data_IF_817224003408
#
_entry.id   IF_817224003408
#
_cell.length_a   1.000
_cell.length_b   1.000
_cell.length_c   1.000
_cell.angle_alpha   90.00
_cell.angle_beta   90.00
_cell.angle_gamma   90.00
#
_symmetry.space_group_name_H-M   'P 1'
#
loop_
_entity.id
_entity.type
_entity.pdbx_description
1 polymer ?
#
# COMPACT_ATOMS: atom_id res chain seq x y z
N UNK A 1 -16.96 -16.86 50.08
CA UNK A 1 -15.65 -16.72 49.06
C UNK A 1 -16.40 -15.01 48.51
N UNK A 2 -16.97 -14.31 49.20
CA UNK A 2 -17.94 -13.08 48.20
C UNK A 2 -17.89 -11.88 48.40
N UNK A 3 -15.97 -11.56 49.27
CA UNK A 3 -16.14 -10.15 49.56
C UNK A 3 -14.86 -9.55 49.14
N UNK A 4 -14.12 -10.29 48.34
CA UNK A 4 -12.65 -9.85 47.54
C UNK A 4 -12.56 -9.08 46.48
N UNK A 5 -13.77 -9.45 45.43
CA UNK A 5 -13.89 -9.39 44.19
C UNK A 5 -14.51 -7.47 43.78
N UNK A 6 -14.87 -7.38 45.19
CA UNK A 6 -15.90 -6.01 45.06
C UNK A 6 -14.86 -4.87 45.66
N UNK A 7 -13.90 -4.70 45.85
CA UNK A 7 -12.87 -3.40 46.05
C UNK A 7 -12.27 -3.32 45.30
N UNK A 8 -11.64 -4.09 44.04
CA UNK A 8 -10.75 -3.95 42.94
C UNK A 8 -11.94 -2.66 41.96
N UNK A 9 -12.88 -2.93 41.83
CA UNK A 9 -14.19 -2.24 40.67
C UNK A 9 -13.97 -0.71 41.23
N UNK A 10 -13.99 -0.40 42.69
CA UNK A 10 -13.78 1.03 43.17
C UNK A 10 -12.64 1.37 43.11
N UNK A 11 -11.55 0.98 43.06
CA UNK A 11 -10.53 2.28 42.98
C UNK A 11 -9.92 1.96 41.39
N UNK A 12 -10.61 2.09 40.16
CA UNK A 12 -10.52 2.17 39.28
C UNK A 12 -10.89 3.62 38.62
N UNK A 13 -12.28 3.91 39.33
CA UNK A 13 -13.38 4.78 38.63
C UNK A 13 -12.91 5.82 39.50
N UNK A 14 -12.21 6.44 40.34
CA UNK A 14 -11.86 7.29 40.81
C UNK A 14 -10.71 7.81 40.64
N UNK A 15 -9.76 7.16 39.70
CA UNK A 15 -8.60 7.96 38.78
C UNK A 15 -8.57 8.48 37.60
N UNK A 16 -10.41 8.34 36.95
CA UNK A 16 -10.90 8.83 35.91
C UNK A 16 -11.67 10.13 35.83
N UNK A 17 -11.79 11.10 37.06
CA UNK A 17 -12.67 11.80 37.15
C UNK A 17 -12.04 13.34 37.90
N UNK A 18 -10.71 13.61 37.59
CA UNK A 18 -10.13 14.47 38.14
C UNK A 18 -8.79 15.27 37.02
N UNK A 19 -9.16 15.17 35.94
CA UNK A 19 -8.41 15.68 34.61
C UNK A 19 -9.90 16.77 33.78
N UNK A 20 -10.93 16.86 34.52
CA UNK A 20 -11.54 17.67 33.40
C UNK A 20 -12.37 18.96 34.71
N UNK A 21 -11.68 19.85 34.85
CA UNK A 21 -12.28 21.00 35.70
C UNK A 21 -10.24 21.83 35.76
N UNK A 22 -9.79 22.68 34.52
CA UNK A 22 -9.89 23.87 34.61
C UNK A 22 -9.43 24.61 33.27
N UNK A 23 -10.73 25.19 32.65
CA UNK A 23 -10.09 26.73 31.82
C UNK A 23 -11.61 27.28 30.92
N UNK A 24 -11.84 28.30 32.49
CA UNK A 24 -12.50 28.98 31.93
C UNK A 24 -12.08 29.94 32.79
N UNK A 25 -11.66 31.39 31.95
CA UNK A 25 -11.14 32.47 32.34
C UNK A 25 -10.34 33.19 31.39
N UNK A 26 -10.36 34.05 30.72
CA UNK A 26 -9.39 35.25 29.96
C UNK A 26 -9.45 35.35 28.63
N UNK A 27 -10.24 36.46 28.23
CA UNK A 27 -9.98 36.40 26.71
C UNK A 27 -8.70 37.62 27.03
N UNK A 28 -7.76 37.64 26.76
CA UNK A 28 -6.84 38.24 26.06
C UNK A 28 -5.26 38.53 25.80
N UNK A 29 -5.38 38.65 24.12
CA UNK A 29 -4.09 38.64 23.52
C UNK A 29 -3.77 37.55 22.92
N UNK A 30 -3.98 37.24 21.19
CA UNK A 30 -3.59 36.53 20.42
C UNK A 30 -1.86 36.91 20.25
N UNK A 31 -1.22 35.77 20.93
CA UNK A 31 0.56 35.36 20.50
C UNK A 31 0.01 33.75 19.93
N UNK A 32 0.02 33.95 18.96
CA UNK A 32 0.03 32.78 17.97
C UNK A 32 1.23 31.80 17.73
N UNK A 33 1.89 31.58 19.49
CA UNK A 33 2.67 30.62 18.86
C UNK A 33 2.50 29.42 18.92
N UNK A 34 2.75 29.30 17.43
CA UNK A 34 2.66 27.70 16.87
C UNK A 34 3.79 27.06 17.86
N UNK A 35 3.10 26.57 18.49
CA UNK A 35 4.00 25.04 19.13
C UNK A 35 4.57 24.32 18.12
N UNK A 36 5.54 24.33 17.58
CA UNK A 36 6.05 23.48 17.05
C UNK A 36 6.62 22.07 17.71
N UNK A 37 5.32 21.55 17.62
CA UNK A 37 5.63 19.88 17.91
C UNK A 37 6.65 19.01 17.47
N UNK A 38 8.05 19.33 17.91
CA UNK A 38 9.07 18.58 17.66
C UNK A 38 8.54 16.78 17.66
N UNK A 39 8.61 16.55 16.27
CA UNK A 39 8.50 15.12 16.18
C UNK A 39 9.10 13.94 17.30
N UNK A 40 8.18 13.30 17.96
CA UNK A 40 8.53 12.38 19.02
C UNK A 40 9.15 11.35 18.28
N UNK A 41 10.83 11.58 18.14
CA UNK A 41 11.76 10.41 17.67
C UNK A 41 11.55 9.13 18.81
N UNK A 42 11.63 7.93 18.37
CA UNK A 42 11.72 6.65 19.09
C UNK A 42 13.00 5.98 18.56
N UNK A 43 13.76 5.52 20.07
CA UNK A 43 14.97 4.57 19.46
C UNK A 43 14.73 3.44 18.52
N UNK A 44 15.38 3.09 17.90
CA UNK A 44 15.66 2.12 17.19
C UNK A 44 15.64 0.87 17.69
N UNK A 45 15.16 -0.17 17.17
CA UNK A 45 15.49 -1.50 17.76
C UNK A 45 16.20 -2.68 17.23
N UNK A 46 16.56 -3.49 17.89
CA UNK A 46 17.30 -4.72 17.20
C UNK A 46 16.94 -5.21 16.16
N UNK A 47 17.59 -5.56 14.82
CA UNK A 47 16.69 -6.07 13.67
C UNK A 47 18.20 -6.98 13.63
N UNK A 48 17.70 -8.18 13.01
CA UNK A 48 18.44 -9.33 12.46
C UNK A 48 17.93 -9.98 11.11
N UNK A 49 18.47 -10.44 10.86
CA UNK A 49 18.29 -11.07 9.47
C UNK A 49 19.71 -11.84 8.40
N UNK A 50 19.23 -12.34 7.37
CA UNK A 50 19.91 -12.58 6.74
C UNK A 50 19.44 -12.18 5.41
N UNK A 51 20.62 -12.12 3.95
CA UNK A 51 20.92 -11.57 2.79
C UNK A 51 20.87 -12.87 2.36
N UNK A 52 20.35 -13.71 1.26
CA UNK A 52 20.77 -14.51 0.12
C UNK A 52 20.44 -13.95 -1.62
N UNK A 53 21.25 -14.64 -1.82
CA UNK A 53 21.21 -14.56 -3.34
C UNK A 53 20.59 -15.81 -3.53
N UNK A 54 19.32 -15.92 -4.45
CA UNK A 54 18.82 -17.32 -4.46
C UNK A 54 19.18 -18.45 -3.29
N UNK A 55 19.91 -19.44 -3.39
CA UNK A 55 19.95 -20.45 -1.98
C UNK A 55 21.63 -19.90 -1.44
N UNK A 56 22.17 -18.86 -1.62
CA UNK A 56 23.64 -18.65 -1.43
C UNK A 56 23.68 -17.44 -0.52
N UNK A 57 23.98 -17.47 0.62
CA UNK A 57 24.78 -16.19 1.52
C UNK A 57 25.21 -15.28 0.80
N UNK A 58 24.79 -14.22 1.26
CA UNK A 58 25.93 -12.76 0.31
C UNK A 58 26.23 -12.59 1.40
N UNK A 59 28.04 -12.78 1.38
CA UNK A 59 28.27 -12.48 2.30
C UNK A 59 29.45 -10.51 2.12
N UNK A 60 29.21 -9.65 3.32
CA UNK A 60 29.91 -8.69 2.87
C UNK A 60 29.11 -7.63 2.11
N UNK A 61 28.19 -7.18 2.00
CA UNK A 61 27.39 -6.83 1.50
C UNK A 61 26.82 -5.74 2.72
N UNK A 62 26.93 -4.50 2.14
CA UNK A 62 26.29 -3.19 3.13
C UNK A 62 25.18 -3.22 3.19
N UNK A 63 24.94 -3.11 4.78
CA UNK A 63 23.35 -2.87 4.94
C UNK A 63 23.08 -1.39 5.12
N UNK A 64 22.17 -1.06 4.57
CA UNK A 64 21.79 0.70 4.92
C UNK A 64 20.36 0.19 5.26
N UNK A 65 19.85 1.32 6.43
CA UNK A 65 18.23 1.67 6.77
C UNK A 65 17.84 2.63 6.50
N UNK A 66 16.88 2.84 5.61
CA UNK A 66 16.49 4.24 4.93
C UNK A 66 15.06 4.21 5.76
N UNK A 67 14.56 5.75 5.71
CA UNK A 67 13.23 6.10 5.99
C UNK A 67 12.81 6.78 4.80
N UNK A 68 11.30 6.80 4.43
CA UNK A 68 10.71 6.94 3.34
C UNK A 68 10.11 8.47 3.38
N UNK A 69 10.74 9.28 2.50
CA UNK A 69 10.74 10.48 2.74
C UNK A 69 9.07 11.57 2.34
N UNK A 70 9.19 12.83 3.05
CA UNK A 70 7.24 13.06 3.16
C UNK A 70 7.20 14.44 2.28
N UNK A 71 8.22 14.88 0.89
CA UNK A 71 8.51 15.97 0.68
C UNK A 71 7.97 15.79 -0.57
N UNK A 72 6.82 14.92 -1.54
CA UNK A 72 7.61 14.37 -2.73
C UNK A 72 7.28 13.21 -3.50
N UNK A 73 6.77 12.55 -4.38
CA UNK A 73 6.70 11.37 -4.62
C UNK A 73 8.64 11.35 -4.95
N UNK A 74 8.69 9.85 -4.45
CA UNK A 74 10.25 10.01 -5.43
C UNK A 74 11.14 10.58 -4.54
N UNK A 75 10.88 11.13 -2.99
CA UNK A 75 11.97 11.98 -2.36
C UNK A 75 12.58 11.59 -1.09
N UNK A 76 13.75 11.40 -0.94
CA UNK A 76 14.62 10.85 -0.34
C UNK A 76 14.31 11.26 1.46
N UNK A 77 14.58 10.86 2.31
CA UNK A 77 14.18 11.13 3.53
C UNK A 77 15.44 12.10 4.25
N UNK A 78 15.73 13.17 4.43
CA UNK A 78 17.27 13.53 4.71
C UNK A 78 17.13 13.29 6.23
N UNK A 79 18.13 12.92 6.72
CA UNK A 79 18.85 12.48 8.12
C UNK A 79 20.05 13.86 8.32
N UNK A 80 20.50 13.95 8.94
CA UNK A 80 21.53 14.69 9.80
C UNK A 80 23.05 14.47 9.31
N UNK A 81 23.14 13.37 9.10
CA UNK A 81 24.17 12.30 8.90
C UNK A 81 24.40 11.89 7.49
N UNK A 82 22.92 11.98 6.99
CA UNK A 82 23.10 11.68 5.29
C UNK A 82 21.44 10.37 4.63
N UNK A 83 21.49 10.36 4.19
CA UNK A 83 20.42 9.79 3.63
C UNK A 83 19.75 8.18 4.42
N UNK A 84 20.62 7.49 5.03
CA UNK A 84 20.70 6.13 5.91
C UNK A 84 20.72 7.10 7.56
N UNK A 85 19.31 5.98 7.94
CA UNK A 85 19.26 6.54 9.35
C UNK A 85 20.57 5.33 10.29
N UNK A 86 21.43 4.31 9.71
CA UNK A 86 22.90 4.21 10.11
C UNK A 86 23.71 4.95 10.11
N UNK A 87 23.59 6.19 9.46
CA UNK A 87 24.25 7.08 9.27
C UNK A 87 26.13 6.60 9.19
N UNK A 88 26.58 6.88 10.04
CA UNK A 88 28.28 6.57 9.92
C UNK A 88 28.58 5.12 10.57
N UNK A 89 27.57 4.62 11.15
CA UNK A 89 27.60 2.74 10.92
C UNK A 89 27.54 2.14 10.08
N UNK A 90 28.78 1.15 9.93
CA UNK A 90 29.10 0.27 8.56
C UNK A 90 28.66 -1.07 8.88
N UNK A 91 27.37 -1.66 8.55
CA UNK A 91 27.15 -3.05 9.25
C UNK A 91 27.44 -3.87 7.64
N UNK A 92 28.17 -4.81 7.89
CA UNK A 92 27.90 -5.79 6.76
C UNK A 92 27.29 -7.04 6.93
N UNK A 93 27.33 -8.11 6.21
CA UNK A 93 26.53 -9.46 6.16
C UNK A 93 27.96 -10.48 6.42
N UNK A 94 28.04 -11.33 7.40
CA UNK A 94 28.75 -12.32 7.49
C UNK A 94 28.58 -13.35 6.73
N UNK A 95 29.89 -14.02 6.84
CA UNK A 95 29.95 -15.07 5.76
C UNK A 95 28.83 -16.25 5.95
N UNK A 96 27.91 -16.28 6.66
CA UNK A 96 26.56 -17.04 6.13
C UNK A 96 25.32 -16.02 6.00
N UNK A 97 25.95 -14.78 5.53
CA UNK A 97 24.88 -13.62 4.78
C UNK A 97 23.51 -12.99 5.96
N UNK A 98 24.37 -13.31 7.23
CA UNK A 98 24.10 -12.88 8.33
C UNK A 98 24.17 -11.51 8.65
N UNK A 99 23.29 -10.25 9.30
CA UNK A 99 23.35 -9.21 10.04
C UNK A 99 22.82 -9.38 11.21
N UNK A 100 23.51 -7.92 12.06
CA UNK A 100 22.71 -7.57 13.40
C UNK A 100 22.85 -5.83 12.78
N UNK A 101 22.03 -5.51 13.12
CA UNK A 101 21.32 -3.76 13.50
C UNK A 101 21.15 -3.38 15.00
N UNK A 102 22.44 -3.08 16.38
CA UNK A 102 22.07 -3.38 17.26
C UNK A 102 21.27 -2.01 17.62
N UNK A 103 20.43 -1.34 17.23
CA UNK A 103 19.67 -0.38 17.55
C UNK A 103 20.15 1.07 17.77
N UNK A 104 21.65 0.85 16.87
CA UNK A 104 22.26 2.76 16.57
C UNK A 104 21.68 3.30 15.35
N UNK A 105 20.36 3.38 15.39
CA UNK A 105 19.53 4.04 14.96
C UNK A 105 18.26 4.71 15.47
N UNK A 106 17.87 6.14 14.84
CA UNK A 106 16.62 6.88 15.51
C UNK A 106 15.08 7.38 14.45
N UNK A 107 14.34 6.05 14.71
CA UNK A 107 12.93 6.28 14.21
C UNK A 107 13.03 7.90 14.01
N UNK A 108 12.60 8.32 12.70
CA UNK A 108 11.87 10.11 12.37
C UNK A 108 10.65 9.95 12.82
N UNK A 109 10.16 9.06 13.04
CA UNK A 109 8.44 9.22 13.76
C UNK A 109 7.80 7.83 13.97
N UNK A 110 7.28 7.33 14.83
CA UNK A 110 6.81 6.23 15.06
C UNK A 110 6.12 5.40 13.81
N UNK A 111 5.41 6.46 13.16
CA UNK A 111 4.87 6.20 12.01
C UNK A 111 5.63 5.88 10.99
N UNK A 112 6.83 6.77 10.54
CA UNK A 112 7.75 6.63 9.57
C UNK A 112 7.79 5.35 9.01
N UNK A 113 7.67 5.04 7.58
CA UNK A 113 8.30 3.95 7.03
C UNK A 113 9.32 3.74 6.58
N UNK A 114 10.25 2.66 6.72
CA UNK A 114 11.13 2.12 7.07
C UNK A 114 11.42 0.95 5.83
N UNK A 115 13.03 0.79 5.50
CA UNK A 115 13.71 -0.32 4.36
C UNK A 115 14.64 -0.56 4.52
N UNK A 116 14.98 -1.75 4.58
CA UNK A 116 16.76 -2.27 4.70
C UNK A 116 16.69 -2.79 3.03
N UNK A 117 17.91 -2.50 2.68
CA UNK A 117 19.16 -2.12 1.40
C UNK A 117 20.47 -3.14 1.95
N UNK A 118 20.58 -4.43 0.92
CA UNK A 118 21.64 -4.60 0.89
C UNK A 118 22.53 -4.80 -0.03
N UNK A 119 23.88 -3.97 -0.61
CA UNK A 119 24.22 -3.45 -1.83
C UNK A 119 26.05 -4.19 -1.55
N UNK A 120 26.02 -4.85 -3.30
CA UNK A 120 27.42 -5.68 -3.28
C UNK A 120 27.52 -6.82 -2.16
N UNK A 121 28.83 -7.44 -2.42
CA UNK A 121 29.23 -8.48 -1.25
C UNK A 121 29.57 -9.88 -1.93
N UNK A 122 29.69 -10.85 -1.46
CA UNK A 122 30.02 -12.27 -2.13
C UNK A 122 29.24 -13.09 -2.62
N UNK A 123 28.20 -13.79 -3.53
CA UNK A 123 27.44 -14.36 -3.70
C UNK A 123 28.02 -16.19 -3.44
N UNK A 124 28.15 -16.22 -2.58
CA UNK A 124 28.92 -17.54 -1.62
C UNK A 124 30.19 -17.95 -1.61
N UNK A 125 30.87 -18.79 -1.07
CA UNK A 125 32.38 -18.70 -0.84
C UNK A 125 33.45 -18.56 -1.86
N UNK A 126 33.29 -18.62 -2.97
CA UNK A 126 34.18 -18.81 -3.63
C UNK A 126 34.02 -17.83 -5.17
N UNK A 127 33.11 -17.19 -5.28
CA UNK A 127 32.38 -16.61 -5.74
C UNK A 127 33.23 -15.03 -5.85
N UNK A 128 33.32 -13.98 -7.29
CA UNK A 128 33.99 -12.79 -7.02
C UNK A 128 33.40 -11.91 -6.32
N UNK A 129 33.56 -10.65 -5.79
CA UNK A 129 32.60 -9.72 -5.35
C UNK A 129 31.49 -9.10 -7.18
N UNK A 130 29.86 -9.15 -6.44
CA UNK A 130 29.77 -8.81 -7.13
C UNK A 130 28.72 -6.99 -7.00
N UNK A 131 29.39 -5.87 -7.29
CA UNK A 131 29.20 -4.77 -7.11
C UNK A 131 27.59 -4.51 -7.95
N UNK A 132 27.07 -4.98 -8.63
CA UNK A 132 25.54 -5.10 -9.34
C UNK A 132 24.64 -5.12 -8.21
N UNK A 133 24.56 -6.15 -6.86
CA UNK A 133 23.90 -6.48 -5.91
C UNK A 133 23.22 -5.68 -5.43
N UNK A 134 22.00 -4.96 -5.57
CA UNK A 134 20.64 -4.78 -4.83
C UNK A 134 19.57 -5.47 -4.19
N UNK A 135 19.75 -5.57 -3.02
CA UNK A 135 18.38 -5.92 -2.40
C UNK A 135 17.79 -5.41 -1.66
N UNK A 136 16.33 -5.13 -1.49
CA UNK A 136 15.60 -4.86 -0.03
C UNK A 136 14.42 -5.67 0.10
N UNK A 137 14.27 -4.88 1.74
CA UNK A 137 12.77 -5.36 2.33
C UNK A 137 12.41 -4.11 2.86
N UNK A 138 11.17 -4.14 2.27
CA UNK A 138 9.91 -2.68 3.41
C UNK A 138 9.86 -3.53 4.34
N UNK A 139 9.98 -2.63 5.28
CA UNK A 139 9.71 -3.27 6.78
C UNK A 139 8.54 -2.56 7.56
N UNK A 140 7.58 -1.46 6.71
CA UNK A 140 6.55 -0.95 7.33
C UNK A 140 7.10 0.36 8.20
N UNK A 141 6.02 0.80 9.58
CA UNK A 141 6.22 2.03 10.91
C UNK A 141 7.26 1.63 10.91
N UNK A 142 8.41 2.04 11.40
CA UNK A 142 9.48 1.77 11.93
C UNK A 142 9.23 2.20 13.78
N UNK A 143 8.62 2.48 14.20
CA UNK A 143 7.93 2.39 15.91
C UNK A 143 7.33 0.67 15.91
N UNK A 144 6.73 0.26 15.15
CA UNK A 144 6.16 -1.07 14.95
C UNK A 144 7.20 -2.22 14.85
N UNK A 145 8.72 -2.02 14.69
CA UNK A 145 9.50 -2.85 14.83
C UNK A 145 9.73 -3.48 16.12
N UNK A 146 9.92 -4.22 16.06
CA UNK A 146 10.34 -5.09 17.40
C UNK A 146 11.59 -6.04 17.08
N UNK A 147 12.33 -6.26 18.74
CA UNK A 147 13.81 -6.73 18.32
C UNK A 147 14.02 -8.69 18.37
N UNK A 148 12.33 -9.23 18.10
CA UNK A 148 12.15 -10.14 17.37
C UNK A 148 12.01 -10.16 16.06
N UNK A 149 12.27 -8.59 15.25
CA UNK A 149 11.96 -9.05 13.95
C UNK A 149 13.10 -9.55 13.21
N UNK A 150 12.58 -10.91 12.69
CA UNK A 150 14.16 -11.65 11.61
C UNK A 150 13.86 -11.24 10.05
N UNK A 151 14.86 -10.42 9.59
CA UNK A 151 14.23 -10.14 8.16
C UNK A 151 15.28 -11.14 7.33
N UNK A 152 14.46 -11.47 6.45
CA UNK A 152 15.14 -12.47 5.02
C UNK A 152 15.28 -11.25 4.04
N UNK A 153 16.14 -11.03 3.66
CA UNK A 153 16.60 -10.33 2.42
C UNK A 153 16.86 -10.71 1.43
N UNK A 154 16.25 -11.12 0.14
CA UNK A 154 16.10 -12.07 -0.87
C UNK A 154 15.78 -11.24 -2.06
N UNK A 155 15.50 -12.06 -3.45
CA UNK A 155 15.23 -11.83 -4.61
C UNK A 155 13.87 -11.53 -4.48
N UNK A 156 13.09 -12.44 -3.96
CA UNK A 156 11.53 -12.33 -4.32
C UNK A 156 11.16 -11.30 -2.72
N UNK A 157 11.26 -11.28 -1.53
CA UNK A 157 11.35 -9.50 -0.79
C UNK A 157 11.75 -8.63 -1.88
N UNK A 158 12.79 -8.49 -2.11
CA UNK A 158 12.93 -7.96 -3.21
C UNK A 158 11.90 -7.04 -4.41
N UNK A 159 11.32 -8.40 -5.28
CA UNK A 159 10.47 -8.06 -6.09
C UNK A 159 9.07 -7.32 -5.52
N UNK A 160 8.59 -7.89 -4.42
CA UNK A 160 7.69 -7.49 -3.69
C UNK A 160 7.38 -6.10 -3.25
N UNK A 161 8.76 -5.74 -2.58
CA UNK A 161 8.67 -4.03 -2.18
C UNK A 161 8.92 -3.51 -3.32
N UNK A 162 9.85 -3.70 -4.37
CA UNK A 162 9.87 -2.57 -5.36
C UNK A 162 8.29 -2.91 -6.12
N UNK A 163 7.78 -3.68 -6.90
CA UNK A 163 6.17 -3.30 -7.30
C UNK A 163 5.21 -2.55 -6.10
N UNK A 164 5.13 -3.19 -5.34
CA UNK A 164 4.27 -2.62 -4.10
C UNK A 164 4.55 -0.68 -4.28
N UNK A 165 5.83 -0.37 -4.00
CA UNK A 165 6.35 0.68 -3.84
C UNK A 165 6.97 1.46 -5.18
N UNK A 166 6.71 0.84 -6.38
CA UNK A 166 7.21 1.21 -7.23
C UNK A 166 6.61 2.98 -7.77
N UNK A 167 5.02 3.23 -7.32
CA UNK A 167 4.40 4.24 -7.43
C UNK A 167 5.33 5.73 -6.86
N UNK A 168 5.98 5.12 -5.82
CA UNK A 168 6.73 6.26 -4.47
C UNK A 168 7.81 6.27 -4.72
N UNK A 169 8.67 5.25 -5.78
CA UNK A 169 10.19 5.65 -5.52
C UNK A 169 10.33 5.42 -6.67
N UNK A 170 12.19 6.33 -7.10
CA UNK A 170 12.99 6.86 -8.02
C UNK A 170 14.04 6.11 -8.33
N UNK A 171 14.75 5.35 -7.20
CA UNK A 171 16.05 4.88 -6.81
C UNK A 171 15.94 4.15 -5.50
N UNK A 172 16.96 3.86 -5.37
CA UNK A 172 17.63 2.95 -3.82
C UNK A 172 16.93 3.38 -2.77
N UNK A 173 17.76 5.13 -2.76
CA UNK A 173 17.35 6.00 -1.30
C UNK A 173 16.41 6.51 -1.59
N UNK A 174 15.40 6.38 -2.83
CA UNK A 174 14.26 7.49 -2.90
C UNK A 174 12.85 6.89 -2.89
N UNK A 175 12.44 6.73 -1.78
CA UNK A 175 11.05 6.44 -1.49
C UNK A 175 10.68 7.45 -0.70
N UNK A 176 9.50 8.21 -1.46
CA UNK A 176 8.57 8.57 -0.78
C UNK A 176 7.52 9.53 -1.48
N UNK A 177 6.75 10.21 -0.45
CA UNK A 177 5.24 10.50 -0.63
C UNK A 177 5.16 12.43 -0.55
N UNK A 178 3.87 12.84 -1.03
CA UNK A 178 3.36 13.48 -0.79
C UNK A 178 2.63 14.04 0.54
N UNK A 179 2.57 15.21 1.40
CA UNK A 179 1.99 14.80 2.70
C UNK A 179 0.49 14.68 2.70
N UNK A 180 -0.08 14.95 1.13
CA UNK A 180 -1.53 14.76 1.05
C UNK A 180 -1.81 13.45 0.41
N UNK A 181 -0.65 12.59 0.80
CA UNK A 181 -0.86 11.24 0.20
C UNK A 181 -0.35 10.03 1.13
N UNK A 182 0.17 10.51 2.33
CA UNK A 182 0.81 9.56 3.56
C UNK A 182 0.14 8.26 3.77
N UNK A 183 -0.91 8.34 3.58
CA UNK A 183 -1.73 7.07 3.64
C UNK A 183 -1.77 5.99 2.27
N UNK A 184 -1.32 6.38 1.15
CA UNK A 184 -1.42 5.85 -0.07
C UNK A 184 0.10 4.85 -0.05
N UNK A 185 1.30 5.24 0.71
CA UNK A 185 2.41 5.51 0.86
C UNK A 185 2.45 3.58 1.93
N UNK A 186 1.79 4.20 2.74
CA UNK A 186 1.46 3.40 3.92
C UNK A 186 0.81 1.91 3.67
N UNK A 187 -0.25 2.01 3.02
CA UNK A 187 -0.69 1.10 2.06
C UNK A 187 0.00 0.44 1.30
N UNK A 188 1.21 0.98 0.56
CA UNK A 188 2.65 0.13 -0.38
C UNK A 188 3.08 -0.39 0.55
N UNK A 189 3.84 0.43 1.74
CA UNK A 189 4.19 -1.22 2.76
C UNK A 189 3.30 -2.11 3.12
N UNK A 190 2.12 -1.74 3.46
CA UNK A 190 0.85 -2.97 4.05
C UNK A 190 1.19 -3.84 2.73
N UNK A 191 1.17 -3.30 1.34
CA UNK A 191 0.76 -4.46 0.36
C UNK A 191 2.04 -5.72 0.51
N UNK A 192 2.96 -5.13 0.37
CA UNK A 192 4.45 -5.76 0.54
C UNK A 192 4.39 -6.65 1.11
N UNK A 193 3.54 -7.23 2.57
CA UNK A 193 3.22 -8.33 3.71
C UNK A 193 1.95 -8.75 2.91
N UNK A 194 1.20 -8.70 1.76
CA UNK A 194 0.50 -9.46 1.40
C UNK A 194 1.11 -10.41 0.32
N UNK A 195 2.19 -9.32 -0.20
CA UNK A 195 2.73 -10.27 -1.62
C UNK A 195 3.95 -11.44 -0.90
N UNK A 196 4.68 -10.79 0.12
CA UNK A 196 6.04 -11.71 0.68
C UNK A 196 5.55 -11.72 2.02
N UNK A 197 6.55 -12.96 2.87
CA UNK A 197 6.67 -13.35 4.15
C UNK A 197 8.08 -12.88 4.38
N UNK A 198 8.65 -11.54 4.75
CA UNK A 198 9.70 -10.73 5.33
C UNK A 198 10.59 -11.49 6.07
N UNK A 199 9.77 -12.45 7.25
CA UNK A 199 10.61 -13.43 8.01
C UNK A 199 10.99 -14.44 7.27
N UNK A 200 10.34 -14.91 6.28
CA UNK A 200 11.19 -16.27 5.70
C UNK A 200 11.37 -16.37 4.33
N UNK A 201 11.22 -14.84 3.68
CA UNK A 201 11.08 -14.65 3.01
C UNK A 201 11.16 -15.35 1.74
N UNK A 202 9.73 -16.02 1.21
CA UNK A 202 8.84 -16.43 0.49
C UNK A 202 7.67 -15.86 0.28
N UNK A 203 7.20 -15.93 -0.82
CA UNK A 203 5.68 -15.61 -1.56
C UNK A 203 5.17 -16.32 -0.92
N UNK A 204 3.49 -15.46 -0.88
CA UNK A 204 2.27 -15.41 -0.10
C UNK A 204 2.78 -14.47 1.25
N UNK A 205 2.62 -13.90 1.67
CA UNK A 205 2.60 -12.79 2.87
C UNK A 205 1.45 -13.53 4.05
N UNK A 206 2.10 -13.07 5.53
CA UNK A 206 1.14 -13.46 6.62
C UNK A 206 0.01 -12.60 6.42
N UNK A 207 -0.14 -11.45 5.46
CA UNK A 207 -0.90 -10.80 6.03
C UNK A 207 -1.80 -10.62 4.76
N UNK A 208 -2.26 -11.35 3.94
CA UNK A 208 -3.33 -11.64 3.27
C UNK A 208 -4.46 -11.52 3.54
N UNK A 209 -5.77 -11.00 3.63
CA UNK A 209 -6.27 -11.12 4.01
C UNK A 209 -7.85 -12.14 4.06
N UNK A 210 -8.25 -12.28 4.59
CA UNK A 210 -9.46 -13.46 4.71
C UNK A 210 -10.19 -13.07 3.07
N UNK A 211 -10.28 -14.01 2.23
CA UNK A 211 -10.84 -13.68 0.98
C UNK A 211 -9.82 -12.95 -0.01
N UNK A 212 -8.27 -12.36 0.13
CA UNK A 212 -7.38 -12.53 -0.55
C UNK A 212 -6.70 -13.79 -0.99
N UNK A 213 -6.06 -13.92 -2.37
CA UNK A 213 -5.28 -14.76 -2.75
C UNK A 213 -4.79 -14.19 -3.73
N UNK A 214 -3.41 -14.72 -3.81
CA UNK A 214 -2.64 -14.86 -5.14
C UNK A 214 -2.83 -15.66 -5.99
N UNK A 215 -2.69 -15.43 -7.00
CA UNK A 215 -3.08 -16.64 -8.30
C UNK A 215 -1.87 -17.46 -8.39
N UNK A 216 -2.02 -18.86 -9.02
CA UNK A 216 -0.89 -19.22 -9.38
C UNK A 216 0.16 -18.55 -10.57
N UNK A 217 -0.61 -17.52 -10.75
CA UNK A 217 0.08 -16.76 -12.26
C UNK A 217 0.72 -15.29 -11.45
N UNK A 218 0.32 -15.44 -10.28
CA UNK A 218 0.91 -13.94 -9.53
C UNK A 218 2.50 -14.30 -9.08
N UNK A 219 2.01 -15.35 -8.66
CA UNK A 219 2.99 -16.96 -7.79
C UNK A 219 4.20 -16.89 -9.17
N UNK A 220 4.11 -17.53 -9.92
CA UNK A 220 5.08 -17.60 -11.11
C UNK A 220 5.22 -16.66 -11.54
N UNK A 221 5.03 -14.82 -11.42
CA UNK A 221 5.45 -14.03 -12.13
C UNK A 221 6.30 -13.61 -11.02
N UNK A 222 5.90 -13.42 -9.70
CA UNK A 222 7.00 -12.96 -8.79
C UNK A 222 8.29 -14.12 -8.77
N UNK A 223 8.11 -15.44 -8.91
CA UNK A 223 9.08 -16.38 -8.92
C UNK A 223 10.13 -15.90 -10.03
N UNK A 224 9.51 -16.16 -10.90
CA UNK A 224 10.55 -15.50 -12.39
C UNK A 224 10.86 -14.17 -12.34
N UNK A 225 10.28 -13.53 -12.01
CA UNK A 225 10.63 -11.97 -11.52
C UNK A 225 12.56 -11.91 -10.74
N UNK A 226 12.44 -13.07 -9.49
CA UNK A 226 13.18 -13.07 -8.29
C UNK A 226 14.49 -13.91 -9.12
N UNK A 227 13.89 -14.80 -10.08
CA UNK A 227 14.90 -15.78 -10.92
C UNK A 227 15.72 -14.85 -11.86
N UNK A 228 15.46 -13.84 -12.51
CA UNK A 228 15.80 -12.99 -13.27
C UNK A 228 17.11 -12.13 -12.30
N UNK A 229 16.42 -11.79 -11.31
CA UNK A 229 17.10 -11.26 -10.24
C UNK A 229 18.85 -12.11 -9.65
N UNK A 230 18.37 -13.47 -9.39
CA UNK A 230 19.41 -14.44 -8.98
C UNK A 230 20.15 -14.69 -10.22
N UNK A 231 19.77 -14.46 -11.22
CA UNK A 231 20.72 -14.54 -12.62
C UNK A 231 21.86 -13.70 -12.64
N UNK A 232 21.68 -12.72 -11.99
CA UNK A 232 22.86 -11.25 -11.99
C UNK A 232 23.43 -11.64 -10.44
N UNK A 233 22.32 -11.50 -9.54
CA UNK A 233 23.20 -11.44 -7.92
C UNK A 233 23.92 -12.86 -8.27
N UNK A 234 23.81 -14.05 -8.55
CA UNK A 234 24.56 -15.08 -8.28
C UNK A 234 25.90 -15.40 -9.54
N UNK A 235 26.19 -14.34 -9.77
CA UNK A 235 27.48 -13.81 -10.88
C UNK A 235 28.10 -13.25 -10.74
N UNK A 236 29.78 -12.52 -11.43
CA UNK A 236 30.32 -11.71 -11.11
C UNK A 236 30.01 -10.12 -11.36
N UNK A 237 28.53 -10.06 -11.66
CA UNK A 237 28.23 -8.69 -12.09
C UNK A 237 27.79 -8.16 -13.54
N UNK A 238 28.06 -7.48 -14.29
CA UNK A 238 28.21 -7.32 -15.74
C UNK A 238 27.41 -5.76 -15.81
N UNK A 239 27.38 -5.95 -17.22
CA UNK A 239 26.92 -4.66 -17.61
C UNK A 239 26.21 -4.64 -18.65
N UNK A 240 24.84 -3.98 -19.26
CA UNK A 240 23.97 -4.28 -20.50
C UNK A 240 24.40 -4.74 -21.90
N UNK A 241 24.90 -6.09 -22.28
CA UNK A 241 24.62 -6.46 -23.23
C UNK A 241 26.06 -7.03 -23.07
N UNK A 242 26.56 -7.46 -22.14
CA UNK A 242 27.88 -8.38 -22.42
C UNK A 242 27.87 -10.16 -22.32
N UNK A 243 25.52 -10.67 -22.22
CA UNK A 243 25.90 -12.13 -22.44
C UNK A 243 26.04 -12.65 -20.78
N UNK A 244 26.33 -11.89 -19.46
CA UNK A 244 25.90 -11.89 -18.50
C UNK A 244 24.75 -11.86 -17.81
N UNK A 245 24.38 -13.01 -17.10
CA UNK A 245 22.97 -12.83 -15.77
C UNK A 245 22.52 -11.27 -15.65
N UNK A 246 23.56 -10.52 -15.43
CA UNK A 246 23.00 -9.11 -15.07
C UNK A 246 23.03 -8.51 -16.27
N UNK A 247 24.10 -8.55 -17.49
CA UNK A 247 23.71 -8.39 -19.23
C UNK A 247 22.12 -8.37 -19.59
N UNK A 248 21.84 -9.95 -19.48
CA UNK A 248 20.96 -9.67 -19.53
C UNK A 248 19.18 -9.03 -19.14
N UNK A 249 19.62 -9.07 -17.60
CA UNK A 249 18.36 -8.24 -17.05
C UNK A 249 18.47 -6.84 -16.93
N UNK A 250 20.09 -6.29 -17.29
CA UNK A 250 19.99 -5.03 -17.60
C UNK A 250 19.54 -4.30 -18.96
N UNK A 251 19.71 -5.25 -19.86
CA UNK A 251 19.36 -5.23 -20.97
C UNK A 251 17.47 -5.20 -21.30
N UNK A 252 17.15 -5.82 -20.59
CA UNK A 252 16.14 -6.08 -20.17
C UNK A 252 15.07 -5.03 -19.67
N UNK A 253 15.73 -4.51 -18.93
CA UNK A 253 15.19 -3.40 -17.95
C UNK A 253 15.62 -1.95 -18.58
N UNK A 254 16.26 -1.90 -19.82
CA UNK A 254 16.35 -0.52 -20.19
C UNK A 254 15.18 -0.11 -20.13
N UNK A 255 15.18 1.52 -19.85
CA UNK A 255 14.26 2.60 -19.95
C UNK A 255 14.58 3.40 -20.93
N UNK A 256 13.74 4.37 -22.17
CA UNK A 256 14.61 5.01 -22.65
C UNK A 256 16.36 4.86 -23.32
N UNK A 257 16.62 4.53 -23.01
CA UNK A 257 18.20 3.43 -23.80
C UNK A 257 18.85 3.70 -22.55
N UNK A 258 18.71 4.06 -21.32
CA UNK A 258 19.30 4.02 -20.69
C UNK A 258 19.54 2.30 -19.45
N UNK A 259 20.48 1.82 -19.51
CA UNK A 259 20.27 0.67 -18.57
C UNK A 259 20.79 1.12 -17.63
N UNK A 260 19.92 0.11 -16.16
CA UNK A 260 20.16 0.15 -14.75
C UNK A 260 21.56 -0.66 -14.34
N UNK A 261 22.22 -0.60 -13.59
CA UNK A 261 23.41 -0.83 -12.96
C UNK A 261 23.38 -1.58 -11.97
N UNK A 262 22.13 -1.84 -11.06
CA UNK A 262 21.92 -2.68 -10.14
C UNK A 262 20.76 -3.03 -10.50
N UNK A 263 20.00 -4.15 -9.05
CA UNK A 263 19.48 -5.07 -9.58
C UNK A 263 18.23 -4.59 -8.39
N UNK A 264 17.93 -3.80 -7.61
CA UNK A 264 16.98 -2.40 -7.28
C UNK A 264 16.13 -2.06 -8.81
N UNK A 265 17.33 -1.19 -8.66
CA UNK A 265 16.86 0.13 -10.52
C UNK A 265 16.27 -0.96 -11.37
N UNK A 266 16.94 -2.40 -11.74
CA UNK A 266 16.01 -2.83 -12.73
C UNK A 266 14.93 -3.43 -12.37
N UNK A 267 15.00 -4.01 -11.55
CA UNK A 267 13.09 -3.93 -11.05
C UNK A 267 12.73 -3.10 -11.18
N UNK A 268 12.62 -1.57 -10.53
CA UNK A 268 12.04 -0.58 -10.29
C UNK A 268 11.68 -0.29 -12.26
N UNK A 269 12.39 -0.32 -12.34
CA UNK A 269 12.66 -0.24 -14.63
C UNK A 269 11.32 -1.04 -14.96
N UNK A 270 11.22 -2.16 -14.34
CA UNK A 270 10.41 -3.66 -15.16
C UNK A 270 9.48 -3.11 -14.30
N UNK A 271 8.86 -3.05 -12.93
CA UNK A 271 7.53 -2.65 -12.40
C UNK A 271 7.13 -1.15 -12.68
N UNK A 272 7.92 -0.12 -13.14
CA UNK A 272 7.15 0.79 -13.98
C UNK A 272 6.80 0.46 -15.52
N UNK A 273 7.44 -0.29 -15.70
CA UNK A 273 6.93 -0.45 -17.48
C UNK A 273 6.54 -2.34 -17.67
N UNK A 274 5.94 -2.50 -16.75
CA UNK A 274 5.22 -3.98 -16.91
C UNK A 274 5.25 -4.77 -17.84
N UNK A 275 4.89 -3.88 -19.24
CA UNK A 275 4.38 -4.71 -20.21
C UNK A 275 5.90 -4.51 -21.19
N UNK A 276 6.74 -3.95 -20.87
CA UNK A 276 8.12 -3.77 -21.48
C UNK A 276 8.98 -5.16 -21.68
N UNK A 277 9.18 -5.59 -22.59
CA UNK A 277 10.62 -7.16 -22.85
C UNK A 277 10.15 -8.44 -22.24
N UNK A 278 8.64 -8.45 -21.99
CA UNK A 278 8.36 -9.41 -21.13
C UNK A 278 9.11 -11.04 -21.63
N UNK A 279 9.84 -10.80 -22.66
CA UNK A 279 10.30 -12.33 -23.41
C UNK A 279 11.20 -12.42 -22.47
N UNK A 280 11.88 -11.54 -21.63
CA UNK A 280 13.36 -12.03 -21.08
C UNK A 280 13.03 -13.11 -19.88
N UNK A 281 11.68 -13.26 -19.34
CA UNK A 281 10.82 -14.50 -18.65
C UNK A 281 11.34 -15.85 -19.20
N UNK A 282 11.44 -16.13 -20.44
CA UNK A 282 11.62 -17.65 -20.63
C UNK A 282 13.50 -17.56 -20.56
N UNK A 283 14.32 -17.11 -20.68
CA UNK A 283 15.81 -16.57 -20.52
C UNK A 283 15.92 -17.42 -19.18
N UNK A 284 15.29 -17.62 -17.69
CA UNK A 284 15.54 -17.73 -16.94
C UNK A 284 14.95 -19.23 -16.32
N UNK A 285 14.06 -19.67 -17.39
CA UNK A 285 13.38 -20.82 -17.33
C UNK A 285 13.85 -22.58 -17.24
N UNK A 286 13.86 -23.48 -16.10
CA UNK A 286 14.20 -24.31 -15.87
C UNK A 286 15.41 -24.63 -15.11
N UNK A 287 14.94 -24.85 -13.84
CA UNK A 287 16.60 -24.95 -12.36
C UNK A 287 16.54 -23.65 -11.93
N UNK A 288 15.63 -23.03 -11.94
CA UNK A 288 15.97 -21.02 -10.99
C UNK A 288 15.68 -21.56 -10.08
N UNK A 289 16.33 -21.14 -9.35
CA UNK A 289 16.08 -21.22 -7.46
C UNK A 289 14.38 -20.80 -6.64
N UNK A 290 13.78 -20.38 -7.75
CA UNK A 290 12.37 -19.85 -7.20
C UNK A 290 11.63 -20.52 -7.97
N UNK A 291 10.18 -21.15 -7.28
CA UNK A 291 9.52 -22.42 -8.17
C UNK A 291 7.82 -22.28 -7.66
N UNK A 292 6.93 -22.43 -8.54
CA UNK A 292 7.02 -22.25 -10.27
C UNK A 292 7.17 -20.89 -10.67
N UNK A 293 8.05 -21.57 -11.88
CA UNK A 293 8.14 -20.07 -13.00
C UNK A 293 7.55 -19.99 -13.89
N UNK A 294 7.54 -18.70 -14.63
CA UNK A 294 6.85 -19.01 -15.88
C UNK A 294 7.21 -19.82 -16.94
N UNK A 295 6.73 -20.41 -17.66
CA UNK A 295 6.88 -21.44 -18.93
C UNK A 295 7.09 -20.87 -19.88
N UNK A 296 6.35 -19.29 -19.93
CA UNK A 296 6.05 -18.37 -21.57
C UNK A 296 6.09 -17.35 -21.03
N UNK A 297 6.43 -16.31 -22.27
CA UNK A 297 6.01 -14.56 -21.99
C UNK A 297 5.01 -14.12 -21.46
N UNK A 298 5.05 -13.74 -19.86
CA UNK A 298 3.75 -13.00 -19.97
C UNK A 298 3.01 -11.91 -20.68
N UNK A 299 1.57 -11.55 -20.72
CA UNK A 299 1.36 -10.23 -21.58
C UNK A 299 1.80 -9.02 -20.96
N UNK A 300 2.43 -8.93 -19.33
CA UNK A 300 3.16 -7.72 -18.71
C UNK A 300 3.16 -8.51 -16.61
N UNK A 301 4.42 -7.90 -16.15
CA UNK A 301 4.77 -8.61 -15.08
C UNK A 301 3.77 -7.61 -13.69
N UNK A 302 2.51 -7.09 -14.21
CA UNK A 302 1.66 -6.89 -13.29
C UNK A 302 1.22 -7.47 -12.13
N UNK A 303 1.97 -7.23 -11.18
CA UNK A 303 1.15 -8.41 -10.15
C UNK A 303 0.20 -8.10 -9.44
N UNK A 304 -0.75 -8.97 -9.30
CA UNK A 304 -2.43 -8.52 -8.88
C UNK A 304 -2.72 -9.82 -7.42
N UNK A 305 -3.67 -9.41 -6.50
CA UNK A 305 -3.69 -9.29 -5.40
C UNK A 305 -5.55 -9.46 -5.71
N UNK A 306 -6.24 -10.46 -5.74
CA UNK A 306 -7.66 -11.15 -5.88
C UNK A 306 -8.11 -11.03 -4.67
N UNK A 307 -9.27 -10.17 -4.41
CA UNK A 307 -10.34 -10.24 -3.60
C UNK A 307 -11.33 -11.16 -3.92
N UNK A 308 -12.02 -11.72 -3.15
CA UNK A 308 -13.54 -12.78 -2.81
C UNK A 308 -14.00 -12.48 -1.81
N UNK A 309 -15.27 -12.65 -1.66
CA UNK A 309 -16.07 -12.63 -0.32
C UNK A 309 -16.51 -11.20 0.32
N UNK A 310 -16.67 -10.90 1.39
CA UNK A 310 -17.50 -9.66 1.84
C UNK A 310 -18.67 -9.06 1.28
N UNK A 311 -19.47 -9.88 0.31
CA UNK A 311 -20.50 -9.94 -0.24
C UNK A 311 -20.24 -8.95 -1.91
N UNK A 312 -18.84 -9.17 -2.21
CA UNK A 312 -18.19 -9.11 -3.92
C UNK A 312 -19.31 -9.62 -4.59
N UNK A 313 -19.74 -9.86 -5.56
CA UNK A 313 -20.54 -9.52 -6.61
C UNK A 313 -21.01 -8.67 -7.60
N UNK A 314 -20.78 -9.28 -8.59
CA UNK A 314 -21.02 -8.54 -9.98
C UNK A 314 -20.41 -6.81 -9.89
N UNK A 315 -19.01 -7.01 -9.34
CA UNK A 315 -18.77 -5.53 -9.13
C UNK A 315 -18.68 -4.18 -10.39
N UNK A 316 -19.31 -2.92 -9.71
CA UNK A 316 -19.68 -2.16 -10.66
C UNK A 316 -18.65 -0.21 -10.66
N UNK A 317 -18.27 -0.33 -9.33
CA UNK A 317 -17.79 0.79 -8.97
C UNK A 317 -17.25 0.53 -7.65
N UNK A 318 -15.92 1.69 -7.58
CA UNK A 318 -15.07 1.53 -6.50
C UNK A 318 -14.84 2.97 -5.96
N UNK A 319 -14.40 3.21 -4.51
CA UNK A 319 -13.45 4.14 -4.14
C UNK A 319 -13.12 4.21 -3.02
N UNK A 320 -12.06 4.57 -2.87
CA UNK A 320 -11.19 4.76 -1.24
C UNK A 320 -11.65 5.59 -0.73
N UNK A 321 -11.85 5.76 0.66
CA UNK A 321 -11.96 6.83 1.80
C UNK A 321 -10.40 7.41 2.31
N UNK A 322 -10.56 8.35 3.17
CA UNK A 322 -9.50 9.23 3.70
C UNK A 322 -8.62 8.11 4.72
N UNK A 323 -9.18 7.01 5.16
CA UNK A 323 -8.04 5.73 5.75
C UNK A 323 -7.43 4.76 5.11
N UNK A 324 -7.90 5.32 3.57
CA UNK A 324 -7.60 4.22 2.33
C UNK A 324 -8.11 2.72 2.14
N UNK A 325 -9.42 3.01 3.20
CA UNK A 325 -10.61 1.61 2.68
C UNK A 325 -10.91 1.34 1.19
N UNK A 326 -10.84 0.39 0.87
CA UNK A 326 -11.48 0.39 -0.58
C UNK A 326 -13.23 -0.13 -0.20
N UNK A 327 -14.14 0.92 -1.08
CA UNK A 327 -15.32 0.45 -0.94
C UNK A 327 -15.75 0.38 -2.28
N UNK A 328 -16.55 -1.03 -2.18
CA UNK A 328 -17.30 -1.78 -3.65
C UNK A 328 -18.58 -1.83 -3.81
N UNK A 329 -19.08 -1.09 -4.59
CA UNK A 329 -20.46 -1.17 -5.36
C UNK A 329 -21.12 -2.55 -5.72
N UNK A 330 -21.61 -3.14 -5.48
CA UNK A 330 -22.01 -5.04 -5.80
C UNK A 330 -23.23 -5.18 -6.36
N UNK A 331 -23.62 -4.86 -7.82
CA UNK A 331 -24.54 -4.85 -8.56
C UNK A 331 -24.96 -6.00 -8.06
N UNK A 332 -24.66 -7.35 -8.02
CA UNK A 332 -25.56 -8.56 -7.73
C UNK A 332 -26.04 -8.88 -7.05
N UNK A 333 -25.31 -8.63 -5.76
CA UNK A 333 -25.33 -8.17 -4.64
C UNK A 333 -26.55 -7.18 -3.37
N UNK A 334 -27.12 -6.27 -4.37
CA UNK A 334 -27.55 -4.74 -3.92
C UNK A 334 -26.76 -4.73 -2.59
N UNK A 335 -25.48 -4.36 -2.62
CA UNK A 335 -24.01 -4.48 -1.24
C UNK A 335 -23.14 -3.28 -1.64
N UNK A 336 -22.92 -3.11 -0.26
CA UNK A 336 -21.90 -2.40 -0.77
C UNK A 336 -20.27 -2.72 0.03
N UNK A 337 -19.22 -3.41 -0.29
CA UNK A 337 -18.22 -4.06 0.47
C UNK A 337 -17.31 -2.85 0.93
N UNK A 338 -16.74 -3.04 2.27
CA UNK A 338 -15.74 -2.12 2.59
C UNK A 338 -14.39 -3.13 3.14
N UNK A 339 -13.37 -2.78 2.34
CA UNK A 339 -12.46 -3.51 2.48
C UNK A 339 -11.19 -2.75 3.40
N UNK A 340 -10.52 -3.24 4.26
CA UNK A 340 -9.51 -2.47 5.38
C UNK A 340 -8.10 -2.30 4.25
N UNK A 341 -7.90 -0.76 4.45
CA UNK A 341 -6.69 -0.92 3.30
C UNK A 341 -5.37 -1.57 4.04
N UNK A 342 -5.28 -2.05 5.06
CA UNK A 342 -4.26 -2.82 5.55
C UNK A 342 -4.23 -4.56 5.71
N UNK A 343 -5.29 -4.45 4.95
CA UNK A 343 -5.81 -5.84 5.03
C UNK A 343 -6.41 -7.04 6.34
N UNK A 344 -6.26 -6.21 7.52
CA UNK A 344 -6.81 -6.82 8.91
C UNK A 344 -6.96 -5.86 9.91
N UNK A 345 -7.49 -5.39 10.36
CA UNK A 345 -8.20 -5.11 11.51
C UNK A 345 -7.91 -6.24 12.68
N UNK A 346 -7.79 -5.48 13.82
CA UNK A 346 -7.47 -6.24 14.89
C UNK A 346 -8.86 -7.13 15.66
N UNK A 347 -9.79 -6.42 14.89
CA UNK A 347 -11.61 -6.69 15.62
C UNK A 347 -12.24 -7.79 14.53
N UNK A 348 -11.87 -7.55 13.05
CA UNK A 348 -12.30 -8.34 12.26
C UNK A 348 -11.53 -9.19 11.70
N UNK A 349 -11.88 -10.79 11.56
CA UNK A 349 -10.55 -11.59 11.28
C UNK A 349 -11.10 -12.21 9.84
N UNK A 350 -12.21 -11.47 9.34
CA UNK A 350 -12.16 -11.37 7.83
C UNK A 350 -11.87 -10.55 6.87
N UNK A 351 -11.33 -9.47 7.21
CA UNK A 351 -10.05 -8.24 6.44
C UNK A 351 -11.47 -7.47 6.03
N UNK A 352 -13.06 -7.18 5.82
CA UNK A 352 -14.06 -6.89 5.21
C UNK A 352 -14.24 -6.32 6.27
N UNK A 353 -14.82 -5.16 6.66
CA UNK A 353 -15.18 -3.58 7.56
C UNK A 353 -16.50 -4.29 7.44
N UNK A 354 -17.12 -4.60 6.30
CA UNK A 354 -18.74 -4.57 5.90
C UNK A 354 -19.24 -6.04 6.40
N UNK A 355 -18.30 -6.92 7.08
CA UNK A 355 -18.86 -8.31 7.13
C UNK A 355 -18.88 -8.75 6.03
N UNK A 356 -19.23 -10.31 6.12
CA UNK A 356 -19.20 -11.12 4.49
C UNK A 356 -20.05 -11.06 3.51
N UNK A 357 -21.24 -10.48 3.88
CA UNK A 357 -21.94 -9.91 2.90
C UNK A 357 -22.15 -8.56 2.80
N UNK A 358 -21.32 -7.48 2.94
CA UNK A 358 -21.11 -6.13 2.44
C UNK A 358 -22.38 -5.30 3.37
N UNK A 359 -22.35 -4.36 3.19
CA UNK A 359 -23.49 -3.05 3.79
C UNK A 359 -24.73 -3.18 2.91
N UNK A 360 -25.88 -3.90 3.86
CA UNK A 360 -27.17 -3.53 2.90
C UNK A 360 -28.04 -2.95 3.51
N UNK A 361 -27.59 -1.81 3.70
CA UNK A 361 -28.41 -0.53 4.04
C UNK A 361 -29.16 0.58 3.08
N UNK A 362 -30.47 1.22 3.72
CA UNK A 362 -30.42 2.35 2.87
C UNK A 362 -31.26 1.61 1.62
N UNK A 363 -32.05 0.76 1.15
CA UNK A 363 -32.71 0.27 -0.02
C UNK A 363 -31.74 0.42 -0.84
N UNK A 364 -30.50 0.16 -0.89
CA UNK A 364 -29.57 -0.50 -1.97
C UNK A 364 -30.16 -1.41 -3.27
N UNK A 365 -30.12 -0.94 -4.24
CA UNK A 365 -30.27 -1.83 -5.54
C UNK A 365 -29.85 -1.73 -6.96
N UNK A 366 -28.82 -3.21 -6.91
CA UNK A 366 -28.03 -3.14 -8.09
C UNK A 366 -27.33 -1.92 -8.32
N UNK A 367 -26.34 -1.38 -7.28
CA UNK A 367 -25.49 -0.10 -7.26
C UNK A 367 -25.10 -0.29 -8.44
N UNK A 368 -24.25 0.76 -8.96
CA UNK A 368 -23.68 1.30 -10.37
C UNK A 368 -22.18 2.24 -10.27
N UNK A 369 -22.35 2.80 -9.04
CA UNK A 369 -21.30 3.78 -8.92
C UNK A 369 -21.12 4.26 -7.59
N UNK A 370 -20.29 4.80 -7.11
CA UNK A 370 -19.99 5.44 -5.55
C UNK A 370 -18.98 6.32 -5.52
N UNK A 371 -19.09 7.13 -4.79
CA UNK A 371 -18.31 7.88 -4.35
C UNK A 371 -18.23 8.25 -2.89
N UNK A 372 -16.62 9.44 -2.20
CA UNK A 372 -17.00 9.27 -0.87
C UNK A 372 -16.51 10.77 -0.23
N UNK A 373 -17.38 10.91 0.43
CA UNK A 373 -17.68 12.12 0.94
C UNK A 373 -16.31 12.36 2.34
N UNK A 374 -16.37 14.23 2.30
CA UNK A 374 -15.21 13.97 3.83
C UNK A 374 -15.53 13.85 4.71
N UNK A 375 -16.59 13.13 4.75
CA UNK A 375 -17.32 12.69 6.75
C UNK A 375 -16.77 11.14 6.29
N UNK A 376 -16.26 10.48 5.44
CA UNK A 376 -16.42 9.20 5.18
C UNK A 376 -17.50 8.47 4.57
N UNK A 377 -18.92 9.21 4.18
CA UNK A 377 -20.17 8.56 3.97
C UNK A 377 -19.98 7.75 2.43
N UNK A 378 -20.10 7.03 2.23
CA UNK A 378 -20.63 6.29 0.61
C UNK A 378 -21.69 7.15 0.01
N UNK A 379 -21.92 7.24 -0.88
CA UNK A 379 -22.92 7.54 -2.05
C UNK A 379 -22.77 7.16 -3.08
N UNK A 380 -23.57 6.19 -3.06
CA UNK A 380 -23.77 4.92 -3.54
C UNK A 380 -25.35 5.34 -4.91
N UNK A 381 -24.78 5.18 -6.43
CA UNK A 381 -25.57 5.44 -7.46
C UNK A 381 -26.53 4.24 -7.41
N UNK A 382 -27.72 4.24 -7.75
CA UNK A 382 -28.66 2.54 -7.60
C UNK A 382 -28.69 2.34 -9.02
N UNK A 383 -29.52 1.29 -9.73
CA UNK A 383 -30.15 1.20 -10.85
C UNK A 383 -31.23 1.28 -11.18
N UNK A 384 -31.74 1.21 -10.15
CA UNK A 384 -33.41 1.94 -9.89
C UNK A 384 -33.94 3.30 -9.72
N UNK A 385 -32.77 4.23 -10.21
CA UNK A 385 -33.38 5.37 -10.38
C UNK A 385 -33.34 6.36 -8.59
N UNK A 386 -32.19 5.85 -8.20
CA UNK A 386 -32.32 5.96 -6.42
C UNK A 386 -31.03 6.40 -5.65
N UNK A 387 -30.46 7.29 -4.87
CA UNK A 387 -28.68 7.23 -4.41
C UNK A 387 -28.89 6.50 -2.74
N UNK A 388 -28.09 6.15 -2.44
CA UNK A 388 -28.17 5.98 -0.91
C UNK A 388 -27.09 6.65 -0.70
N UNK A 389 -26.84 7.26 0.69
CA UNK A 389 -25.82 7.40 1.19
C UNK A 389 -26.00 6.56 2.79
N UNK A 390 -24.76 5.99 2.56
CA UNK A 390 -23.79 5.18 3.40
C UNK A 390 -23.41 5.79 4.54
N UNK A 391 -23.52 5.80 6.08
CA UNK A 391 -22.82 6.24 7.00
C UNK A 391 -21.41 6.11 7.01
N UNK A 392 -20.22 5.97 7.20
CA UNK A 392 -19.04 5.79 7.20
C UNK A 392 -18.75 4.49 8.25
N UNK A 393 -19.53 4.72 9.23
CA UNK A 393 -19.60 3.14 9.91
C UNK A 393 -20.50 1.86 8.89
N UNK A 394 -20.91 2.30 7.74
CA UNK A 394 -21.93 1.20 7.37
C UNK A 394 -23.12 0.96 7.70
N UNK A 395 -23.10 1.61 9.31
CA UNK A 395 -24.91 1.22 9.65
C UNK A 395 -26.12 1.57 9.96
N UNK A 396 -26.03 2.60 9.00
CA UNK A 396 -26.94 3.42 8.64
C UNK A 396 -26.89 4.06 6.88
N UNK A 397 -27.97 4.18 6.47
CA UNK A 397 -28.20 4.62 4.97
C UNK A 397 -29.37 5.37 4.93
N UNK A 398 -29.58 6.47 3.90
CA UNK A 398 -30.67 7.14 3.55
C UNK A 398 -30.73 7.25 2.46
N UNK A 399 -31.90 6.92 1.49
CA UNK A 399 -31.93 7.02 0.42
C UNK A 399 -32.70 8.33 0.15
N UNK A 400 -32.12 8.61 -1.30
CA UNK A 400 -32.57 9.94 -2.23
C UNK A 400 -33.67 9.27 -3.25
N UNK A 401 -34.59 9.98 -3.52
CA UNK A 401 -35.01 9.30 -4.23
C UNK A 401 -35.74 10.91 -5.56
N UNK A 402 -35.34 12.02 -4.84
CA UNK A 402 -36.14 13.10 -6.05
C UNK A 402 -35.20 13.73 -7.07
N UNK A 403 -35.55 14.24 -7.63
CA UNK A 403 -34.74 15.51 -8.77
C UNK A 403 -34.76 14.74 -10.05
N UNK A 404 -35.93 13.87 -9.92
CA UNK A 404 -36.05 12.93 -11.84
C UNK A 404 -34.97 12.19 -12.30
N UNK A 405 -34.08 11.66 -11.24
CA UNK A 405 -32.88 10.71 -11.84
C UNK A 405 -33.43 9.68 -12.68
N UNK A 406 -32.84 9.52 -13.37
CA UNK A 406 -33.28 8.24 -14.41
C UNK A 406 -31.87 7.56 -15.08
N UNK A 407 -31.46 6.38 -14.73
CA UNK A 407 -30.62 5.30 -15.26
C UNK A 407 -29.36 6.01 -14.40
N UNK A 408 -28.97 6.19 -13.02
CA UNK A 408 -27.67 6.94 -13.04
C UNK A 408 -26.69 6.10 -13.12
N UNK A 409 -25.99 6.37 -13.69
CA UNK A 409 -24.40 6.19 -14.52
C UNK A 409 -22.85 6.14 -13.50
N UNK A 410 -22.94 7.31 -12.64
CA UNK A 410 -21.97 7.76 -12.65
C UNK A 410 -22.32 8.92 -10.93
N UNK A 411 -21.76 9.00 -10.34
CA UNK A 411 -21.32 9.73 -8.84
C UNK A 411 -20.26 10.61 -8.50
N UNK A 412 -20.64 11.98 -8.40
CA UNK A 412 -18.84 12.39 -7.78
C UNK A 412 -19.54 13.53 -6.63
N UNK A 413 -19.11 14.31 -5.84
CA UNK A 413 -19.36 14.92 -4.64
C UNK A 413 -18.03 16.25 -4.84
N UNK A 414 -19.00 17.08 -4.91
CA UNK A 414 -17.89 18.96 -4.85
C UNK A 414 -17.12 19.04 -3.46
N UNK A 415 -16.54 19.99 -3.44
CA UNK A 415 -16.02 20.82 -1.92
C UNK A 415 -17.03 21.11 -1.10
N UNK A 416 -17.99 21.18 -1.55
CA UNK A 416 -19.05 21.73 -0.61
C UNK A 416 -20.40 20.72 -0.25
N UNK A 417 -19.55 19.60 -0.29
CA UNK A 417 -20.76 18.33 -0.33
C UNK A 417 -21.72 18.35 -1.00
N UNK A 418 -21.70 18.60 -1.72
CA UNK A 418 -22.71 18.78 -3.24
C UNK A 418 -22.76 17.29 -3.90
N UNK A 419 -23.73 16.14 -3.87
CA UNK A 419 -23.71 14.85 -4.84
C UNK A 419 -24.20 15.58 -6.10
N UNK A 420 -23.44 15.25 -6.99
CA UNK A 420 -23.61 15.15 -8.46
C UNK A 420 -24.08 14.04 -8.99
N UNK A 421 -25.00 13.88 -9.48
CA UNK A 421 -25.09 12.50 -10.44
C UNK A 421 -25.64 12.51 -12.09
N UNK A 422 -24.99 11.31 -12.84
CA UNK A 422 -25.13 11.41 -14.00
C UNK A 422 -25.88 10.71 -14.35
N UNK A 423 -27.16 10.98 -15.24
CA UNK A 423 -28.28 10.28 -15.44
C UNK A 423 -28.31 9.86 -16.79
N UNK A 424 -28.19 8.93 -17.25
CA UNK A 424 -27.90 8.34 -18.58
C UNK A 424 -29.66 7.83 -19.22
N UNK A 425 -30.21 7.88 -18.50
CA UNK A 425 -31.60 7.53 -18.82
C UNK A 425 -32.18 8.70 -19.64
N UNK A 426 -32.23 9.63 -19.24
CA UNK A 426 -32.91 10.80 -19.70
C UNK A 426 -31.49 11.96 -20.23
N UNK A 427 -30.67 11.94 -19.78
CA UNK A 427 -29.55 12.78 -20.65
C UNK A 427 -29.49 13.89 -19.16
N UNK A 428 -29.98 13.92 -18.43
CA UNK A 428 -29.28 15.00 -16.88
C UNK A 428 -28.45 14.67 -15.91
N UNK A 429 -28.36 15.82 -15.25
CA UNK A 429 -27.63 15.55 -14.25
C UNK A 429 -28.22 16.13 -13.74
N UNK A 430 -28.16 15.47 -11.94
CA UNK A 430 -28.63 16.15 -10.72
C UNK A 430 -27.97 16.04 -9.91
N UNK A 431 -27.95 17.48 -9.12
CA UNK A 431 -27.11 17.59 -8.00
C UNK A 431 -28.26 17.23 -6.96
N UNK A 432 -27.78 17.08 -5.86
CA UNK A 432 -28.27 17.24 -4.22
C UNK A 432 -27.59 17.91 -3.58
N UNK A 433 -28.00 18.38 -2.61
CA UNK A 433 -27.35 19.41 -1.60
C UNK A 433 -28.21 18.24 -0.37
N UNK A 434 -27.27 17.95 0.21
CA UNK A 434 -27.73 16.89 1.71
C UNK A 434 -28.27 18.30 2.35
N UNK A 435 -28.70 17.40 3.41
CA UNK A 435 -29.48 18.18 4.60
C UNK A 435 -30.90 17.36 5.31
N UNK A 436 -31.63 18.07 6.01
CA UNK A 436 -32.67 17.57 6.99
C UNK A 436 -33.60 17.13 5.89
N UNK A 437 -33.70 18.40 4.85
CA UNK A 437 -34.50 18.48 3.77
C UNK A 437 -33.75 18.55 2.65
N UNK A 438 -33.43 17.50 1.99
CA UNK A 438 -32.69 17.63 0.63
C UNK A 438 -33.29 18.42 -0.50
N UNK A 439 -31.98 19.33 -0.87
CA UNK A 439 -32.63 20.19 -1.62
C UNK A 439 -31.82 18.89 -3.68
N UNK A 440 -32.61 19.84 -4.41
CA UNK A 440 -32.75 18.59 -5.95
C UNK A 440 -32.21 19.88 -6.59
N UNK A 441 -31.23 20.03 -7.61
CA UNK A 441 -31.08 20.55 -9.10
C UNK A 441 -30.80 19.62 -10.11
N UNK A 442 -31.81 20.16 -11.21
CA UNK A 442 -31.58 18.95 -12.54
C UNK A 442 -31.25 20.06 -13.51
N UNK A 443 -30.27 19.50 -14.23
CA UNK A 443 -29.74 20.28 -15.57
C UNK A 443 -29.74 19.16 -16.40
N UNK A 444 -30.54 19.86 -17.72
CA UNK A 444 -30.57 19.42 -19.04
C UNK A 444 -30.44 20.60 -19.75
N UNK A 445 -29.95 19.52 -21.16
CA UNK A 445 -29.80 20.61 -22.33
C UNK A 445 -28.31 20.91 -22.44
N UNK A 446 -27.57 21.62 -23.23
CA UNK A 446 -26.09 22.01 -23.34
C UNK A 446 -25.37 20.57 -23.65
N UNK A 447 -26.32 19.71 -24.83
CA UNK A 447 -25.11 18.71 -25.40
C UNK A 447 -25.16 17.36 -24.31
N UNK A 448 -25.74 17.61 -23.29
CA UNK A 448 -25.92 16.25 -22.76
C UNK A 448 -26.61 15.40 -23.09
N UNK A 449 -26.35 14.16 -23.32
CA UNK A 449 -26.65 12.87 -24.47
C UNK A 449 -26.38 11.45 -23.38
N UNK A 450 -27.34 10.84 -22.66
CA UNK A 450 -26.67 9.65 -21.86
C UNK A 450 -25.17 9.48 -20.96
N UNK A 451 -25.14 10.40 -20.57
CA UNK A 451 -23.69 10.53 -19.38
C UNK A 451 -23.29 9.29 -18.41
N UNK A 452 -22.78 8.80 -19.16
CA UNK A 452 -21.84 7.86 -18.71
C UNK A 452 -20.85 7.97 -17.76
N UNK A 453 -20.10 8.88 -17.46
CA UNK A 453 -19.23 9.40 -16.46
C UNK A 453 -19.36 10.78 -15.94
N UNK A 454 -18.92 11.56 -14.81
CA UNK A 454 -19.11 12.37 -14.26
C UNK A 454 -18.14 12.97 -13.16
N UNK A 455 -16.93 14.23 -13.20
CA UNK A 455 -15.87 14.27 -12.04
C UNK A 455 -16.14 15.40 -11.87
N UNK A 456 -15.71 16.00 -10.70
CA UNK A 456 -15.62 17.65 -10.34
C UNK A 456 -14.28 17.77 -10.17
N UNK A 457 -13.97 19.05 -10.58
CA UNK A 457 -12.61 19.58 -10.63
C UNK A 457 -12.12 19.99 -9.15
N UNK A 458 -11.40 19.40 -8.35
CA UNK A 458 -11.20 20.02 -6.58
C UNK A 458 -9.92 21.25 -7.33
N UNK A 459 -10.94 22.46 -7.06
CA UNK A 459 -9.45 23.62 -6.92
C UNK A 459 -9.60 24.25 -5.16
#
# INVERSE_FOLDING_TARGET
>A
MTSQAMKIQTALAIALLTAASLVLAGCSGVDSTTTVTTPVTVSGMVLNGTVHGGQQPINGATMQLYAAGSTGYGSAYTYTSGTSLLGTHVVKTDINGGFNITGDYTCPTPTTEVYLVATGGYPGPTAPVNNNIALMAALGPCGLLSGSTNVNINEITTVASVWALSPFMTGIANIGTSSTNAQGLTNAFATVNELVNIGTGSVSGPALPVGATLSAATVAKINTLADLLAACINSSGGVAGDGSGCGLLFTAAKVSGVAPTDTITAALNMAQHPSANTSVATTVSGGAPFQPALTSAPSDFSLVITYTGGGISAPKGIATDSTGNVWVANSGGSSVTKLDALGVTTTDTTGYLSGTNGYNVGSLNAPVALAIDLSGNAWVANGNSTVTEIAANGLTGTLFNGGSMSSPSSVAIDASSNVWIANSGNGSITEITPGTTPAYNNYNGFGVAAPSAIAINPK
#
